data_IF_665700819370
#
_entry.id   IF_665700819370
#
_cell.length_a   1.000
_cell.length_b   1.000
_cell.length_c   1.000
_cell.angle_alpha   90.00
_cell.angle_beta   90.00
_cell.angle_gamma   90.00
#
_symmetry.space_group_name_H-M   'P 1'
#
loop_
_entity.id
_entity.type
_entity.pdbx_description
1 polymer ?
#
# COMPACT_ATOMS: atom_id res chain seq x y z
N UNK A 1 12.75 -8.38 24.17
CA UNK A 1 11.27 -8.99 23.70
C UNK A 1 11.54 -9.75 22.23
N UNK A 2 11.80 -11.25 21.65
CA UNK A 2 11.40 -11.52 20.37
C UNK A 2 10.33 -11.56 20.02
N UNK A 3 9.66 -10.82 19.29
CA UNK A 3 8.57 -10.21 18.69
C UNK A 3 7.77 -11.70 18.34
N UNK A 4 6.22 -12.07 18.71
CA UNK A 4 5.65 -13.10 18.62
C UNK A 4 5.24 -13.52 17.25
N UNK A 5 5.64 -13.23 15.96
CA UNK A 5 5.83 -13.51 14.84
C UNK A 5 6.82 -13.78 14.32
N UNK A 6 8.23 -13.46 15.06
CA UNK A 6 9.07 -13.98 14.02
C UNK A 6 9.06 -15.71 15.35
N UNK A 7 8.23 -16.15 15.66
CA UNK A 7 8.03 -17.32 16.27
C UNK A 7 7.64 -18.50 15.64
N UNK A 8 6.77 -17.46 14.76
CA UNK A 8 5.86 -18.45 14.23
C UNK A 8 5.61 -18.12 12.70
N UNK A 9 6.51 -17.61 11.75
CA UNK A 9 6.94 -17.57 10.27
C UNK A 9 5.54 -16.26 10.30
N UNK A 10 4.86 -15.45 10.18
CA UNK A 10 4.00 -14.52 10.28
C UNK A 10 4.59 -13.72 9.21
N UNK A 11 3.91 -13.67 8.30
CA UNK A 11 3.95 -11.63 7.39
C UNK A 11 3.68 -10.70 8.19
N UNK A 12 4.65 -10.08 8.42
CA UNK A 12 4.30 -8.62 8.77
C UNK A 12 4.06 -7.49 7.87
N UNK A 13 2.96 -6.97 7.88
CA UNK A 13 2.57 -5.74 7.23
C UNK A 13 2.92 -4.46 7.64
N UNK A 14 3.59 -3.61 6.98
CA UNK A 14 3.65 -2.44 8.02
C UNK A 14 2.92 -0.92 6.44
N UNK A 15 2.32 -0.32 7.21
CA UNK A 15 2.04 1.08 6.81
C UNK A 15 2.27 2.42 7.80
N UNK A 16 2.85 3.03 7.75
CA UNK A 16 3.47 4.11 8.11
C UNK A 16 2.57 5.47 8.41
N UNK A 17 1.58 5.14 7.98
CA UNK A 17 0.37 6.07 8.04
C UNK A 17 0.60 7.99 8.54
N UNK A 18 1.76 8.41 8.36
CA UNK A 18 2.31 9.35 8.77
C UNK A 18 1.10 10.26 9.35
N UNK A 19 0.94 10.77 10.02
CA UNK A 19 0.07 12.13 10.61
C UNK A 19 1.10 12.81 11.85
N UNK A 20 1.74 13.70 11.11
CA UNK A 20 2.92 14.87 11.59
C UNK A 20 2.16 15.63 12.81
N UNK A 21 0.50 15.63 12.92
CA UNK A 21 0.08 16.51 14.11
C UNK A 21 0.48 15.47 15.82
N UNK A 22 0.47 14.18 15.13
CA UNK A 22 0.06 13.37 16.09
C UNK A 22 1.75 12.79 16.73
N UNK A 23 2.68 13.29 16.40
CA UNK A 23 4.34 13.42 16.72
C UNK A 23 4.92 14.66 17.50
N UNK A 24 5.57 14.03 18.29
CA UNK A 24 6.54 15.23 19.43
C UNK A 24 7.32 16.36 18.13
N UNK A 25 8.18 15.51 17.46
CA UNK A 25 8.92 16.10 15.86
C UNK A 25 8.67 15.45 15.09
N UNK A 26 8.89 15.64 13.71
CA UNK A 26 9.13 14.90 12.48
C UNK A 26 10.37 13.86 12.50
N UNK A 27 11.37 14.12 13.47
CA UNK A 27 12.58 13.39 13.68
C UNK A 27 12.21 12.10 14.49
N UNK A 28 11.27 12.61 15.33
CA UNK A 28 10.48 11.10 16.41
C UNK A 28 10.16 10.11 15.54
N UNK A 29 9.11 10.78 14.38
CA UNK A 29 8.26 10.10 13.63
C UNK A 29 9.53 8.96 12.48
N UNK A 30 10.21 10.09 11.91
CA UNK A 30 11.29 9.23 11.13
C UNK A 30 11.72 7.99 11.59
N UNK A 31 12.61 7.85 12.82
CA UNK A 31 13.11 7.01 13.79
C UNK A 31 12.12 5.43 13.82
N UNK A 32 10.81 6.17 14.46
CA UNK A 32 9.53 5.07 14.52
C UNK A 32 9.78 3.99 13.35
N UNK A 33 8.94 5.30 12.01
CA UNK A 33 8.59 4.34 10.50
C UNK A 33 10.22 3.71 10.43
N UNK A 34 11.36 4.29 10.30
CA UNK A 34 12.66 3.41 10.28
C UNK A 34 12.70 2.27 10.74
N UNK A 35 12.58 2.17 11.79
CA UNK A 35 12.41 1.10 12.56
C UNK A 35 11.30 -0.13 12.32
N UNK A 36 10.12 -0.02 11.84
CA UNK A 36 9.13 -0.44 11.38
C UNK A 36 9.62 -1.18 10.28
N UNK A 37 10.10 -0.13 9.28
CA UNK A 37 11.25 -0.71 7.82
C UNK A 37 11.62 -2.21 8.44
N UNK A 38 12.15 -1.89 9.06
CA UNK A 38 13.35 -3.24 9.65
C UNK A 38 12.59 -4.51 9.86
N UNK A 39 11.57 -4.32 9.90
CA UNK A 39 10.38 -5.55 10.60
C UNK A 39 9.76 -6.00 9.73
N UNK A 40 9.59 -5.40 8.47
CA UNK A 40 8.09 -6.06 7.16
C UNK A 40 8.44 -6.69 6.57
N UNK A 41 7.72 -7.25 5.97
CA UNK A 41 7.84 -8.30 4.70
C UNK A 41 6.70 -7.70 3.68
N UNK A 42 5.99 -6.58 3.77
CA UNK A 42 5.05 -6.20 2.91
C UNK A 42 5.03 -4.84 3.72
N UNK A 43 5.37 -3.73 2.85
CA UNK A 43 5.36 -2.00 3.03
C UNK A 43 4.41 -1.45 2.27
N UNK A 44 3.38 -0.97 2.54
CA UNK A 44 2.67 0.06 2.49
C UNK A 44 3.13 1.26 1.86
N UNK A 45 3.38 2.51 1.53
CA UNK A 45 3.63 3.63 1.28
C UNK A 45 3.24 4.83 0.73
N UNK A 46 2.87 5.76 1.07
CA UNK A 46 2.27 6.98 0.18
C UNK A 46 3.76 7.79 -0.30
N UNK A 47 3.50 8.39 -2.14
CA UNK A 47 4.39 9.58 -2.36
C UNK A 47 4.77 10.58 -1.18
N UNK A 48 4.34 11.10 -0.32
CA UNK A 48 4.40 11.77 0.19
C UNK A 48 5.67 11.39 2.03
N UNK A 49 5.21 9.80 1.60
CA UNK A 49 6.24 9.21 3.04
C UNK A 49 7.24 9.13 2.27
N UNK A 50 7.37 8.72 1.09
CA UNK A 50 8.88 8.21 0.31
C UNK A 50 9.43 9.78 0.26
N UNK A 51 8.88 10.90 -0.09
CA UNK A 51 9.37 12.65 -0.08
C UNK A 51 10.28 12.75 1.19
N UNK A 52 9.26 12.28 2.53
CA UNK A 52 9.44 12.58 3.47
C UNK A 52 10.92 11.43 4.16
N UNK A 53 10.88 10.33 3.91
CA UNK A 53 11.63 9.51 4.67
C UNK A 53 13.35 9.37 3.65
N UNK A 54 13.13 9.89 2.47
CA UNK A 54 14.30 9.71 1.18
C UNK A 54 14.65 10.88 0.98
N UNK A 55 13.50 11.81 1.11
CA UNK A 55 14.06 13.21 0.74
C UNK A 55 14.21 12.98 -1.16
N UNK A 56 13.19 12.57 -1.76
CA UNK A 56 13.46 12.33 -3.12
C UNK A 56 11.53 12.11 -3.56
N UNK A 57 11.31 12.70 -4.68
CA UNK A 57 9.60 12.49 -5.45
C UNK A 57 9.99 11.36 -6.84
N UNK A 58 11.45 11.23 -6.56
CA UNK A 58 11.48 10.06 -7.81
C UNK A 58 11.05 8.39 -6.86
N UNK A 59 10.22 8.00 -7.41
CA UNK A 59 9.67 7.14 -6.46
C UNK A 59 10.10 5.25 -6.87
N UNK A 60 11.14 5.67 -8.00
CA UNK A 60 11.68 4.07 -8.45
C UNK A 60 13.19 4.44 -7.31
N UNK A 61 13.78 5.64 -7.29
CA UNK A 61 14.87 5.49 -6.76
C UNK A 61 14.37 5.22 -5.39
N UNK A 62 13.26 6.25 -4.59
CA UNK A 62 13.03 5.60 -3.38
C UNK A 62 12.96 4.39 -3.08
N UNK A 63 11.83 3.48 -3.75
CA UNK A 63 11.94 2.36 -3.70
C UNK A 63 13.17 1.35 -3.65
N UNK A 64 14.33 1.51 -4.32
CA UNK A 64 15.32 0.99 -4.22
C UNK A 64 16.33 1.37 -3.12
N UNK A 65 16.08 2.56 -2.71
CA UNK A 65 16.54 2.83 -1.48
C UNK A 65 16.25 2.05 -0.09
N UNK A 66 14.24 1.97 -0.20
CA UNK A 66 14.18 0.96 0.52
C UNK A 66 13.96 -0.41 0.41
N UNK A 67 14.57 -1.43 -1.02
CA UNK A 67 15.32 -2.36 -1.18
C UNK A 67 16.68 -2.50 -0.46
N UNK A 68 17.69 -1.73 -1.17
CA UNK A 68 18.66 -1.69 -0.20
C UNK A 68 19.08 -1.43 1.00
N UNK A 69 18.25 -1.10 1.85
CA UNK A 69 18.69 -0.65 2.99
C UNK A 69 17.75 -1.34 4.04
N UNK A 70 16.55 -1.54 3.55
CA UNK A 70 15.83 -3.10 4.74
C UNK A 70 14.96 -4.11 4.11
N UNK A 71 15.78 -4.66 2.32
CA UNK A 71 15.70 -5.75 1.83
C UNK A 71 14.30 -6.18 2.19
N UNK A 72 12.64 -5.47 1.83
CA UNK A 72 11.54 -5.70 2.12
C UNK A 72 11.16 -6.13 0.84
N UNK A 73 10.68 -7.37 0.59
CA UNK A 73 10.21 -8.74 -0.26
C UNK A 73 9.30 -8.00 -0.99
N UNK A 74 8.03 -7.13 -0.50
CA UNK A 74 6.80 -6.92 -1.11
C UNK A 74 7.22 -5.12 -0.76
N UNK A 75 6.74 -3.98 -1.63
CA UNK A 75 6.81 -2.60 -1.63
C UNK A 75 5.95 -1.97 -2.39
N UNK A 76 4.78 -1.43 -1.75
CA UNK A 76 3.50 -0.85 -2.91
C UNK A 76 3.40 0.90 -2.32
N UNK A 77 3.92 1.25 -3.41
CA UNK A 77 3.97 3.13 -3.71
C UNK A 77 2.41 3.43 -4.19
N UNK A 78 1.40 4.28 -3.25
CA UNK A 78 0.36 4.40 -3.62
C UNK A 78 0.70 6.08 -4.03
N UNK A 79 0.24 6.59 -5.18
CA UNK A 79 0.17 8.18 -6.03
C UNK A 79 -1.22 8.66 -6.02
N UNK A 80 -1.47 8.12 -5.06
CA UNK A 80 -3.57 9.05 -4.92
C UNK A 80 -3.90 8.74 -6.40
N UNK A 81 -4.09 10.03 -7.15
CA UNK A 81 -4.69 10.08 -8.51
C UNK A 81 -4.20 9.57 -9.39
N UNK A 82 -3.17 9.52 -9.27
CA UNK A 82 -1.55 8.90 -10.02
C UNK A 82 -2.07 7.35 -10.27
N UNK A 83 -2.34 6.59 -9.47
CA UNK A 83 -2.71 5.16 -9.55
C UNK A 83 -1.28 4.58 -7.94
N UNK A 84 -1.10 3.30 -8.61
CA UNK A 84 -0.01 2.74 -7.90
C UNK A 84 1.30 2.01 -8.14
N UNK A 85 1.89 1.95 -7.69
CA UNK A 85 3.07 0.78 -8.32
C UNK A 85 3.49 0.01 -7.15
N UNK A 86 3.65 -1.06 -7.58
CA UNK A 86 4.36 -2.65 -6.30
C UNK A 86 5.75 -2.39 -7.29
N UNK A 87 7.01 -3.40 -6.13
CA UNK A 87 8.47 -3.58 -6.45
C UNK A 87 8.48 -4.31 -5.78
N UNK A 88 8.88 -5.65 -6.27
CA UNK A 88 8.82 -6.85 -5.95
C UNK A 88 10.29 -7.51 -6.59
N UNK A 89 10.91 -7.99 -5.80
CA UNK A 89 12.65 -8.53 -6.19
C UNK A 89 12.70 -7.98 -7.98
N UNK A 90 13.02 -7.11 -7.47
CA UNK A 90 13.44 -6.33 -8.56
C UNK A 90 12.88 -5.59 -9.75
N UNK A 91 11.61 -5.89 -9.53
CA UNK A 91 10.73 -5.69 -10.93
C UNK A 91 9.42 -5.14 -9.97
N UNK A 92 9.51 -4.08 -11.41
CA UNK A 92 8.29 -2.72 -11.31
C UNK A 92 6.91 -3.12 -11.73
N UNK A 93 5.71 -3.29 -11.46
CA UNK A 93 4.71 -3.16 -11.94
C UNK A 93 3.60 -1.65 -11.74
N UNK A 94 3.03 -1.02 -12.49
CA UNK A 94 2.18 0.10 -12.44
C UNK A 94 0.69 -0.35 -12.83
N UNK A 95 0.08 0.03 -11.83
CA UNK A 95 -1.57 0.52 -12.07
C UNK A 95 -1.72 1.63 -12.07
N UNK A 96 -2.54 2.03 -13.22
CA UNK A 96 -3.99 3.61 -13.49
C UNK A 96 -4.75 3.45 -12.19
N UNK A 97 -4.93 4.64 -12.04
CA UNK A 97 -5.62 4.44 -11.07
C UNK A 97 -7.82 4.51 -11.65
N UNK A 98 -8.20 4.03 -10.52
CA UNK A 98 -9.54 4.30 -11.08
C UNK A 98 -10.39 5.65 -10.42
N UNK A 99 -10.21 6.56 -11.74
CA UNK A 99 -11.01 7.74 -11.12
C UNK A 99 -12.43 7.82 -10.71
N UNK A 100 -13.21 8.75 -10.18
CA UNK A 100 -14.34 8.83 -9.54
C UNK A 100 -14.80 10.21 -9.90
N UNK A 101 -15.77 10.58 -10.72
CA UNK A 101 -16.49 12.05 -10.92
C UNK A 101 -16.61 12.33 -9.76
N UNK A 102 -17.38 12.19 -8.84
CA UNK A 102 -18.07 12.08 -7.66
C UNK A 102 -17.37 11.93 -6.36
N UNK A 103 -15.93 12.62 -5.78
CA UNK A 103 -15.44 12.27 -5.05
C UNK A 103 -16.50 13.14 -3.04
N UNK A 104 -16.69 12.28 -2.65
CA UNK A 104 -16.85 12.45 -1.17
C UNK A 104 -16.13 13.20 -0.47
N UNK A 105 -15.31 11.69 -0.44
CA UNK A 105 -14.06 11.84 0.94
C UNK A 105 -13.10 10.92 0.51
N UNK A 106 -11.73 10.98 0.86
CA UNK A 106 -10.32 10.30 0.67
C UNK A 106 -10.11 9.53 1.76
N UNK A 107 -11.07 9.97 2.86
CA UNK A 107 -10.51 8.93 4.52
C UNK A 107 -10.63 7.70 4.01
N UNK A 108 -9.72 6.25 4.59
CA UNK A 108 -10.09 5.32 4.42
C UNK A 108 -10.01 4.31 3.17
N UNK A 109 -9.28 5.61 2.45
CA UNK A 109 -8.64 5.02 0.80
C UNK A 109 -7.38 4.19 0.87
N UNK A 110 -6.80 4.56 1.72
CA UNK A 110 -5.31 3.92 1.84
C UNK A 110 -5.52 3.12 2.78
N UNK A 111 -6.38 2.62 3.79
CA UNK A 111 -6.71 1.75 4.19
C UNK A 111 -7.57 0.41 3.72
N UNK A 112 -8.24 0.84 2.72
CA UNK A 112 -9.20 -0.01 1.78
C UNK A 112 -8.02 -0.50 0.78
N UNK A 113 -6.81 0.28 0.31
CA UNK A 113 -5.95 -0.17 -0.81
C UNK A 113 -5.23 -1.68 0.19
N UNK A 114 -4.38 -1.04 1.05
CA UNK A 114 -3.83 -2.16 2.24
C UNK A 114 -4.93 -2.84 3.01
N UNK A 115 -5.84 -3.16 2.81
CA UNK A 115 -6.88 -3.90 3.33
C UNK A 115 -6.82 -5.30 1.81
N UNK A 116 -6.84 -4.79 0.78
CA UNK A 116 -6.79 -5.67 -0.25
C UNK A 116 -5.91 -6.13 -0.92
N UNK A 117 -4.80 -5.52 -0.54
CA UNK A 117 -3.17 -6.22 -0.48
C UNK A 117 -3.02 -7.08 0.33
N UNK A 118 -3.61 -7.05 1.70
CA UNK A 118 -3.54 -8.19 2.96
C UNK A 118 -4.47 -9.17 2.54
N UNK A 119 -5.70 -8.97 2.19
CA UNK A 119 -5.98 -10.04 1.78
C UNK A 119 -5.75 -11.19 0.56
N UNK A 120 -5.09 -10.45 -1.20
CA UNK A 120 -4.30 -10.77 -1.73
C UNK A 120 -3.17 -11.91 -1.38
N UNK A 121 -2.30 -11.41 -0.49
CA UNK A 121 -1.00 -12.29 0.16
C UNK A 121 -1.33 -13.46 1.16
N UNK A 122 -2.82 -13.14 2.05
CA UNK A 122 -3.17 -13.81 2.90
C UNK A 122 -3.54 -15.35 1.34
N UNK A 123 -4.42 -15.36 0.55
CA UNK A 123 -4.96 -16.25 -0.05
C UNK A 123 -3.63 -16.26 -1.14
N UNK A 124 -2.79 -15.75 -1.50
CA UNK A 124 -1.80 -16.50 -2.31
C UNK A 124 -0.10 -16.49 -1.93
N UNK A 125 0.28 -15.62 -0.73
CA UNK A 125 1.64 -15.56 0.01
C UNK A 125 2.03 -14.47 -0.64
N UNK A 126 3.40 -14.22 -0.08
CA UNK A 126 4.53 -13.43 -1.28
C UNK A 126 5.76 -14.16 -1.98
N UNK A 127 5.34 -15.58 -1.95
CA UNK A 127 6.29 -16.26 -2.76
C UNK A 127 6.05 -16.58 -4.66
N UNK A 128 7.12 -16.35 -5.55
CA UNK A 128 6.57 -16.68 -6.65
C UNK A 128 5.39 -15.70 -7.31
N UNK A 129 5.08 -14.34 -6.49
CA UNK A 129 4.45 -13.10 -7.39
C UNK A 129 4.98 -13.09 -9.10
N UNK A 130 4.14 -13.40 -9.69
CA UNK A 130 4.30 -13.25 -11.06
C UNK A 130 3.80 -11.47 -11.42
N UNK A 131 4.48 -10.84 -12.31
CA UNK A 131 4.07 -9.10 -13.00
C UNK A 131 2.33 -8.85 -13.30
N UNK A 132 1.71 -10.40 -13.42
CA UNK A 132 0.10 -11.05 -14.14
C UNK A 132 -0.69 -10.52 -12.06
N UNK A 133 -0.07 -10.95 -11.21
CA UNK A 133 -0.01 -11.30 -10.11
C UNK A 133 -0.21 -9.84 -9.42
N UNK A 134 0.88 -8.99 -9.49
CA UNK A 134 1.02 -7.63 -9.17
C UNK A 134 -0.17 -7.28 -9.64
N UNK A 135 -0.24 -6.89 -10.76
CA UNK A 135 -1.19 -5.80 -11.68
C UNK A 135 -2.61 -6.49 -11.42
N UNK A 136 -3.11 -7.62 -11.18
CA UNK A 136 -4.54 -7.97 -10.18
C UNK A 136 -4.39 -7.45 -8.97
N UNK A 137 -3.52 -8.14 -8.48
CA UNK A 137 -3.20 -7.50 -6.74
C UNK A 137 -3.69 -5.77 -6.84
N UNK A 138 -2.76 -4.74 -8.22
CA UNK A 138 -2.78 -3.66 -7.67
C UNK A 138 -4.16 -2.82 -8.23
N UNK A 139 -4.79 -3.69 -9.31
CA UNK A 139 -6.30 -3.52 -9.76
C UNK A 139 -7.23 -3.93 -8.72
N UNK A 140 -7.43 -4.65 -8.14
CA UNK A 140 -8.60 -4.68 -7.08
C UNK A 140 -8.71 -3.45 -5.89
N UNK A 141 -6.85 -3.51 -5.59
CA UNK A 141 -6.52 -2.43 -4.43
C UNK A 141 -7.00 -0.96 -4.57
N UNK A 142 -6.76 -0.72 -6.01
CA UNK A 142 -7.04 0.87 -6.53
C UNK A 142 -8.57 0.58 -7.17
N UNK A 143 -8.82 -0.33 -7.10
CA UNK A 143 -10.71 -0.46 -7.32
C UNK A 143 -11.11 -0.04 -5.69
N UNK A 144 -10.94 -0.71 -5.33
CA UNK A 144 -11.57 -0.28 -3.91
C UNK A 144 -11.08 0.53 -2.96
N UNK A 145 -9.84 1.14 -3.36
CA UNK A 145 -9.61 2.53 -2.77
C UNK A 145 -10.31 3.89 -3.25
N UNK A 146 -10.42 3.22 -4.68
CA UNK A 146 -11.56 4.45 -5.26
C UNK A 146 -13.37 4.40 -4.93
N UNK A 147 -13.72 3.37 -4.82
CA UNK A 147 -15.00 3.21 -4.41
C UNK A 147 -15.37 3.99 -2.96
N UNK A 148 -14.25 3.21 -1.76
CA UNK A 148 -14.46 3.90 -1.05
C UNK A 148 -14.67 5.57 -1.01
N UNK A 149 -13.81 5.85 -1.76
CA UNK A 149 -14.32 7.86 -2.01
C UNK A 149 -16.11 8.28 -2.18
N UNK A 150 -16.44 7.65 -2.77
CA UNK A 150 -18.07 7.58 -3.25
C UNK A 150 -18.60 7.70 -2.05
N UNK A 151 -18.18 7.17 -0.85
CA UNK A 151 -18.78 6.90 0.30
C UNK A 151 -18.83 7.72 1.70
N UNK A 152 -19.21 8.41 2.35
CA UNK A 152 -19.20 9.24 3.66
C UNK A 152 -18.83 7.98 5.04
N UNK A 153 -17.73 8.24 5.08
CA UNK A 153 -17.44 7.27 5.96
C UNK A 153 -16.10 6.56 5.79
N UNK A 154 -15.81 5.75 6.80
CA UNK A 154 -14.48 4.53 6.37
C UNK A 154 -14.65 3.15 6.85
N UNK A 155 -14.55 2.68 7.99
CA UNK A 155 -14.59 1.08 8.14
C UNK A 155 -15.88 0.20 7.72
N UNK A 156 -16.78 1.62 8.33
CA UNK A 156 -18.26 0.94 7.87
C UNK A 156 -18.75 0.87 6.46
N UNK A 157 -18.08 1.10 5.28
CA UNK A 157 -18.40 2.03 4.07
C UNK A 157 -17.44 1.09 3.00
N UNK A 158 -16.49 0.18 3.85
CA UNK A 158 -15.01 -0.55 2.52
C UNK A 158 -16.23 -1.61 2.21
N UNK A 159 -16.22 -1.61 0.56
CA UNK A 159 -16.69 -1.65 -0.36
C UNK A 159 -16.16 -3.58 0.08
N UNK A 160 -17.36 -4.44 -0.35
CA UNK A 160 -17.07 -5.59 -0.60
C UNK A 160 -16.38 -6.53 -2.19
N UNK A 161 -16.07 -7.28 -1.64
CA UNK A 161 -15.23 -8.11 -2.63
C UNK A 161 -15.78 -7.85 -4.34
N UNK A 162 -17.57 -8.56 -4.24
CA UNK A 162 -18.04 -8.25 -5.28
C UNK A 162 -18.50 -7.36 -5.06
N UNK A 163 -18.38 -5.73 -5.16
CA UNK A 163 -18.92 -4.62 -5.30
C UNK A 163 -17.32 -4.30 -5.98
N UNK A 164 -16.65 -4.52 -5.71
CA UNK A 164 -14.95 -4.22 -6.11
C UNK A 164 -14.80 -4.59 -7.78
N UNK A 165 -15.29 -6.12 -7.32
CA UNK A 165 -14.98 -7.26 -8.97
C UNK A 165 -16.32 -6.87 -10.17
N UNK A 166 -17.67 -6.38 -9.94
CA UNK A 166 -18.33 -5.48 -10.34
C UNK A 166 -18.10 -4.65 -11.37
N UNK A 167 -17.41 -3.55 -10.30
CA UNK A 167 -16.91 -2.16 -10.43
C UNK A 167 -15.75 -2.10 -11.19
N UNK A 168 -14.68 -3.20 -11.28
CA UNK A 168 -13.89 -3.56 -12.49
C UNK A 168 -14.08 -3.57 -13.71
N UNK A 169 -15.07 -5.08 -13.83
CA UNK A 169 -15.78 -5.39 -14.98
C UNK A 169 -16.56 -3.96 -15.47
N UNK A 170 -17.31 -2.89 -14.89
CA UNK A 170 -17.73 -1.96 -15.72
C UNK A 170 -17.06 -0.89 -16.32
N UNK A 171 -15.67 -1.06 -15.49
CA UNK A 171 -14.86 -0.28 -16.08
C UNK A 171 -13.95 -0.32 -17.36
N UNK A 172 -14.29 -1.45 -17.78
CA UNK A 172 -13.65 -1.84 -18.76
C UNK A 172 -11.94 -2.85 -18.79
N UNK A 173 -12.17 -3.07 -17.44
CA UNK A 173 -10.43 -2.80 -17.04
C UNK A 173 -10.07 -4.54 -16.88
#
# INVERSE_FOLDING_TARGET
MTPICARHSCIITFDPNLRPPLWKSLEDARVEIEYGLTKCDVLKISDNEVEFLFDTTDYDKGAALIEEKYHIPLVLITLGKDGSRAYYKGRRVECAPFLQEHTIETTGAGDTFCASILNYVLDHGLEDLSDENLMEMLTFANAGASLITTRKGALRVMPTREEVEEFIAESGR
#
